data_IF_276865154559
#
_entry.id   IF_276865154559
#
_cell.length_a   1.000
_cell.length_b   1.000
_cell.length_c   1.000
_cell.angle_alpha   90.00
_cell.angle_beta   90.00
_cell.angle_gamma   90.00
#
_symmetry.space_group_name_H-M   'P 1'
#
loop_
_entity.id
_entity.type
_entity.pdbx_description
1 polymer ?
#
# COMPACT_ATOMS: atom_id res chain seq x y z
N UNK A 1 10.21 -0.46 -17.86
CA UNK A 1 9.37 0.48 -18.13
C UNK A 1 7.99 0.16 -17.71
N UNK A 2 7.14 -1.05 -17.90
CA UNK A 2 5.92 -0.90 -17.55
C UNK A 2 5.95 -1.44 -15.86
N UNK A 3 6.63 -1.48 -15.29
CA UNK A 3 6.76 -1.40 -13.58
C UNK A 3 6.38 0.10 -13.36
N UNK A 4 7.87 1.03 -13.68
CA UNK A 4 7.65 2.38 -13.64
C UNK A 4 6.26 2.71 -13.74
N UNK A 5 5.65 2.64 -15.18
CA UNK A 5 4.48 2.88 -15.18
C UNK A 5 3.80 2.52 -14.41
N UNK A 6 3.43 1.31 -13.70
CA UNK A 6 2.39 0.56 -12.77
C UNK A 6 2.94 1.71 -11.73
N UNK A 7 3.63 1.39 -10.81
CA UNK A 7 4.02 2.20 -9.99
C UNK A 7 3.97 3.75 -9.92
N UNK A 8 4.07 4.08 -10.70
CA UNK A 8 3.49 5.70 -11.17
C UNK A 8 2.15 5.96 -11.23
N UNK A 9 1.41 5.40 -11.64
CA UNK A 9 0.00 5.38 -12.05
C UNK A 9 -0.24 5.04 -10.37
N UNK A 10 -0.03 3.94 -9.70
CA UNK A 10 -0.80 3.78 -8.45
C UNK A 10 -0.52 5.08 -7.62
N UNK A 11 0.77 5.46 -7.86
CA UNK A 11 1.06 6.29 -6.71
C UNK A 11 0.67 7.67 -6.59
N UNK A 12 0.31 8.22 -8.00
CA UNK A 12 0.11 9.31 -8.82
C UNK A 12 -1.84 9.37 -8.25
N UNK A 13 -2.10 8.49 -8.21
CA UNK A 13 -3.83 8.20 -8.02
C UNK A 13 -3.75 7.99 -6.48
N UNK A 14 -3.24 7.89 -5.71
CA UNK A 14 -3.18 7.63 -4.00
C UNK A 14 -3.05 8.98 -3.94
N UNK A 15 -1.99 9.63 -4.59
CA UNK A 15 -1.82 11.05 -4.71
C UNK A 15 -2.77 12.13 -4.73
N UNK A 16 -3.38 12.14 -5.51
CA UNK A 16 -4.38 12.85 -6.06
C UNK A 16 -5.62 12.34 -5.03
N UNK A 17 -6.00 11.47 -4.97
CA UNK A 17 -7.26 11.22 -4.22
C UNK A 17 -6.90 11.88 -2.62
N UNK A 18 -5.62 11.85 -1.96
CA UNK A 18 -5.25 12.70 -0.90
C UNK A 18 -5.44 14.13 -0.60
N UNK A 19 -5.03 14.50 -1.77
CA UNK A 19 -5.09 15.95 -2.51
C UNK A 19 -6.71 16.55 -1.79
N UNK A 20 -7.41 15.74 -2.97
CA UNK A 20 -9.14 15.84 -3.17
C UNK A 20 -9.84 15.65 -1.77
N UNK A 21 -8.99 14.91 -0.82
CA UNK A 21 -9.91 14.62 0.90
C UNK A 21 -9.53 15.53 1.30
N UNK A 22 -7.95 15.92 1.27
CA UNK A 22 -7.82 17.47 2.43
C UNK A 22 -8.24 18.43 1.87
N UNK A 23 -8.69 18.69 0.16
CA UNK A 23 -9.83 19.69 0.36
C UNK A 23 -11.21 20.17 0.67
N UNK A 24 -11.84 18.73 0.71
CA UNK A 24 -13.00 18.27 1.31
C UNK A 24 -12.82 18.39 3.24
N UNK A 25 -11.95 17.99 3.34
CA UNK A 25 -11.96 18.04 4.68
C UNK A 25 -11.90 19.64 5.15
N UNK A 26 -11.22 20.76 4.69
CA UNK A 26 -11.08 22.05 4.94
C UNK A 26 -12.31 22.62 4.25
N UNK A 27 -12.89 22.46 3.29
CA UNK A 27 -13.95 22.31 3.41
C UNK A 27 -15.28 22.25 4.35
N UNK A 28 -15.31 21.30 4.88
CA UNK A 28 -16.16 20.89 5.58
C UNK A 28 -15.94 21.66 7.23
N UNK A 29 -14.48 21.44 7.46
CA UNK A 29 -14.28 22.41 8.67
C UNK A 29 -14.51 24.06 8.50
N UNK A 30 -14.75 24.27 7.60
CA UNK A 30 -15.29 25.96 6.99
C UNK A 30 -16.85 26.04 7.38
N UNK A 31 -17.68 25.09 6.61
CA UNK A 31 -19.04 24.54 6.86
C UNK A 31 -19.33 24.97 8.33
N UNK A 32 -18.63 23.90 9.31
CA UNK A 32 -19.05 23.94 10.47
C UNK A 32 -18.51 25.15 11.21
N UNK A 33 -17.57 26.20 11.25
CA UNK A 33 -17.39 26.81 11.62
C UNK A 33 -18.11 28.48 11.16
N UNK A 34 -18.78 28.63 9.93
CA UNK A 34 -19.41 29.36 9.58
C UNK A 34 -20.78 29.30 9.90
N UNK A 35 -21.50 28.12 9.93
CA UNK A 35 -22.63 27.48 10.53
C UNK A 35 -22.74 28.04 12.16
N UNK A 36 -21.74 27.19 12.54
CA UNK A 36 -21.32 27.99 14.30
C UNK A 36 -21.33 29.77 14.55
N UNK A 37 -20.41 30.32 13.92
CA UNK A 37 -20.35 31.67 14.00
C UNK A 37 -21.99 32.76 13.77
N UNK A 38 -22.56 31.88 12.88
CA UNK A 38 -23.80 32.09 12.14
C UNK A 38 -25.19 32.15 13.52
N UNK A 39 -25.16 30.40 14.21
CA UNK A 39 -25.76 30.04 15.45
C UNK A 39 -25.44 31.02 16.45
N UNK A 40 -24.34 32.07 16.87
CA UNK A 40 -24.15 32.73 17.63
C UNK A 40 -25.12 34.33 17.68
N UNK A 41 -25.12 34.47 16.11
CA UNK A 41 -26.21 36.06 15.96
C UNK A 41 -27.61 35.94 16.79
N UNK A 42 -27.74 36.51 16.71
CA UNK A 42 -28.96 36.65 18.44
C UNK A 42 -30.27 37.15 17.87
N UNK A 43 -30.18 37.00 15.84
CA UNK A 43 -31.91 37.17 15.44
C UNK A 43 -32.29 36.51 14.37
N UNK A 44 -31.98 35.10 14.48
CA UNK A 44 -32.03 34.09 13.79
C UNK A 44 -33.45 33.19 14.39
N UNK A 45 -34.73 33.36 13.24
CA UNK A 45 -35.70 32.34 13.31
C UNK A 45 -35.53 30.96 14.01
N UNK A 46 -36.25 30.35 14.90
CA UNK A 46 -36.26 29.05 15.32
C UNK A 46 -35.82 27.84 14.15
N UNK A 47 -36.78 28.36 13.09
CA UNK A 47 -36.74 27.22 11.48
C UNK A 47 -35.31 27.13 11.29
N UNK A 48 -34.73 28.68 11.07
CA UNK A 48 -33.45 28.59 10.76
C UNK A 48 -31.59 28.21 11.64
N UNK A 49 -32.20 28.51 13.26
CA UNK A 49 -31.41 27.51 13.70
C UNK A 49 -30.82 26.27 13.41
N UNK A 50 -32.50 25.52 13.57
CA UNK A 50 -32.57 24.22 13.14
C UNK A 50 -31.94 23.42 11.74
N UNK A 51 -31.84 24.76 10.55
CA UNK A 51 -31.47 24.01 9.29
C UNK A 51 -29.64 24.23 9.55
N UNK A 52 -29.38 25.53 10.34
CA UNK A 52 -27.76 25.26 10.25
C UNK A 52 -27.11 24.40 11.19
N UNK A 53 -28.35 23.87 12.41
CA UNK A 53 -27.81 22.77 13.02
C UNK A 53 -27.56 21.60 12.82
N UNK A 54 -28.23 21.43 11.02
CA UNK A 54 -28.56 20.47 10.37
C UNK A 54 -27.61 20.48 9.27
N UNK A 55 -26.93 21.74 8.98
CA UNK A 55 -25.86 21.67 8.08
C UNK A 55 -24.32 21.53 8.78
N UNK A 56 -24.39 21.84 10.08
CA UNK A 56 -23.53 21.75 10.69
C UNK A 56 -23.23 19.83 11.43
N UNK A 57 -24.16 19.48 11.52
CA UNK A 57 -24.25 18.08 12.24
C UNK A 57 -23.54 16.92 10.63
N UNK A 58 -24.27 17.14 9.69
CA UNK A 58 -23.76 16.72 8.18
C UNK A 58 -22.34 16.91 7.79
N UNK A 59 -21.89 18.30 8.01
CA UNK A 59 -20.72 18.48 7.54
C UNK A 59 -19.40 17.92 9.07
N UNK A 60 -19.89 17.69 10.38
CA UNK A 60 -19.30 17.30 11.36
C UNK A 60 -18.99 15.98 10.72
N UNK A 61 -19.76 15.08 10.61
CA UNK A 61 -19.89 13.66 10.07
C UNK A 61 -18.57 13.33 8.85
N UNK A 62 -19.61 14.10 7.81
CA UNK A 62 -18.43 13.91 7.00
C UNK A 62 -16.69 14.89 7.02
N UNK A 63 -16.59 15.60 7.85
CA UNK A 63 -15.65 15.84 8.24
C UNK A 63 -14.96 14.32 9.24
N UNK A 64 -15.14 14.08 10.24
CA UNK A 64 -14.83 12.67 10.39
C UNK A 64 -14.83 11.54 9.92
N UNK A 65 -15.19 11.30 9.06
CA UNK A 65 -15.53 10.51 7.62
C UNK A 65 -14.48 10.54 6.81
N UNK A 66 -14.01 12.05 6.32
CA UNK A 66 -13.27 12.16 5.56
C UNK A 66 -11.53 12.01 6.42
N UNK A 67 -11.39 12.44 7.11
CA UNK A 67 -10.27 12.34 8.81
C UNK A 67 -9.48 10.87 8.41
N UNK A 68 -10.47 10.07 8.65
CA UNK A 68 -10.44 8.38 9.00
C UNK A 68 -9.86 8.24 7.53
N UNK A 69 -10.31 8.45 6.39
CA UNK A 69 -10.12 8.02 4.66
C UNK A 69 -8.64 8.86 4.49
N UNK A 70 -8.25 9.76 5.09
CA UNK A 70 -7.10 10.24 5.03
C UNK A 70 -5.92 9.51 5.64
N UNK A 71 -6.54 8.48 6.81
CA UNK A 71 -5.39 7.52 7.59
C UNK A 71 -5.58 6.55 6.71
N UNK A 72 -6.33 6.09 6.28
CA UNK A 72 -6.22 4.90 5.60
C UNK A 72 -5.47 4.94 4.40
N UNK A 73 -5.58 6.23 3.83
CA UNK A 73 -5.19 6.25 2.70
C UNK A 73 -3.20 6.52 2.86
N UNK A 74 -3.45 7.22 3.79
CA UNK A 74 -1.49 7.60 4.56
C UNK A 74 -0.96 6.44 4.42
N UNK A 75 -1.62 5.21 5.24
CA UNK A 75 -0.68 3.77 5.11
C UNK A 75 -0.68 3.41 4.15
N UNK A 76 -1.50 3.14 3.11
CA UNK A 76 -1.68 2.74 1.85
C UNK A 76 -0.18 3.75 1.02
N UNK A 77 -0.31 5.14 1.20
CA UNK A 77 0.86 6.10 0.77
C UNK A 77 2.56 5.93 1.10
N UNK A 78 2.67 5.02 2.19
CA UNK A 78 3.26 4.77 2.80
C UNK A 78 4.58 3.76 2.14
N UNK A 79 3.72 2.93 1.64
CA UNK A 79 4.12 1.41 1.04
C UNK A 79 4.57 2.39 -0.12
N UNK A 80 4.26 3.19 -1.07
CA UNK A 80 4.72 3.84 -2.29
C UNK A 80 5.34 4.89 -2.03
N UNK A 81 6.37 4.97 -0.83
CA UNK A 81 6.88 6.42 -0.43
C UNK A 81 8.22 6.52 -1.58
N UNK A 82 8.84 5.48 -1.86
CA UNK A 82 9.82 4.93 -2.52
C UNK A 82 9.69 6.33 -3.87
N UNK A 83 8.27 5.70 -4.10
CA UNK A 83 7.81 7.28 -5.56
C UNK A 83 7.95 8.37 -5.57
N UNK A 84 8.16 9.18 -4.24
CA UNK A 84 8.15 10.07 -3.93
C UNK A 84 9.29 11.24 -4.87
N UNK A 85 8.51 11.78 -5.77
CA UNK A 85 9.83 13.05 -6.34
C UNK A 85 10.02 11.82 -7.84
N UNK A 86 9.72 10.88 -8.29
CA UNK A 86 10.19 9.43 -9.26
C UNK A 86 9.43 10.09 -10.07
N UNK A 87 9.90 10.71 -11.15
CA UNK A 87 9.11 11.37 -12.39
C UNK A 87 9.66 10.74 -13.63
N UNK A 88 10.77 9.97 -13.89
CA UNK A 88 11.69 9.77 -15.02
C UNK A 88 11.77 7.75 -14.84
N UNK A 89 11.88 7.31 -15.37
CA UNK A 89 12.77 5.84 -15.80
C UNK A 89 13.58 6.10 -14.73
N UNK A 90 14.90 6.76 -15.68
CA UNK A 90 15.79 6.96 -14.84
C UNK A 90 16.32 7.37 -13.32
N UNK A 91 15.21 8.40 -12.77
CA UNK A 91 14.94 8.42 -11.81
C UNK A 91 14.68 6.99 -10.68
N UNK A 92 13.71 6.41 -11.37
CA UNK A 92 13.19 5.41 -10.80
C UNK A 92 14.66 4.27 -10.67
N UNK A 93 15.24 4.02 -11.75
CA UNK A 93 16.22 3.37 -11.75
C UNK A 93 17.16 3.26 -10.85
N UNK A 94 17.26 4.29 -10.31
CA UNK A 94 17.68 5.05 -9.61
C UNK A 94 17.35 4.57 -7.92
N UNK A 95 16.27 5.27 -7.71
CA UNK A 95 15.72 5.00 -6.31
C UNK A 95 15.82 3.26 -6.50
N UNK A 96 15.17 2.26 -6.81
CA UNK A 96 15.41 0.81 -6.98
C UNK A 96 16.62 0.55 -6.32
N UNK A 97 17.75 1.28 -6.85
CA UNK A 97 19.16 0.38 -5.71
C UNK A 97 19.38 1.20 -4.40
N UNK A 98 18.50 1.87 -3.66
CA UNK A 98 18.54 2.39 -2.59
C UNK A 98 17.62 1.49 -1.78
N UNK A 99 17.89 1.49 -0.45
CA UNK A 99 17.36 0.98 0.76
C UNK A 99 16.22 1.11 1.15
N UNK A 100 15.56 2.37 -0.31
CA UNK A 100 14.28 2.93 0.15
C UNK A 100 13.33 1.85 -0.13
N UNK A 101 13.84 1.33 -1.76
CA UNK A 101 12.96 0.21 -2.52
C UNK A 101 13.03 -0.82 -1.83
N UNK A 102 11.64 -1.44 -1.15
CA UNK A 102 11.64 -2.61 -0.95
C UNK A 102 10.75 -3.73 -1.99
N UNK A 103 11.12 -4.41 -2.54
CA UNK A 103 10.37 -5.80 -3.64
C UNK A 103 8.77 -5.78 -2.67
N UNK A 104 8.27 -5.82 -3.53
CA UNK A 104 6.61 -6.09 -3.32
C UNK A 104 6.68 -7.85 -3.88
N UNK A 105 5.50 -8.21 -3.52
CA UNK A 105 5.02 -9.65 -4.24
C UNK A 105 4.79 -9.91 -5.91
N UNK A 106 4.86 -8.79 -6.38
CA UNK A 106 4.83 -7.93 -8.13
C UNK A 106 6.17 -8.14 -8.56
N UNK A 107 7.09 -7.53 -7.77
CA UNK A 107 8.97 -7.53 -7.95
C UNK A 107 9.36 -8.97 -7.84
N UNK A 108 8.90 -9.46 -7.18
CA UNK A 108 9.78 -11.18 -6.76
C UNK A 108 8.82 -11.56 -7.91
N UNK A 109 7.67 -11.47 -7.79
CA UNK A 109 7.31 -12.45 -9.30
C UNK A 109 7.52 -12.15 -10.65
N UNK A 110 7.77 -10.81 -10.71
CA UNK A 110 8.27 -10.71 -12.03
C UNK A 110 10.16 -11.02 -12.33
N UNK A 111 10.64 -10.73 -11.15
CA UNK A 111 12.00 -11.81 -10.93
C UNK A 111 11.92 -13.50 -11.16
N UNK A 112 11.13 -13.83 -10.64
CA UNK A 112 10.52 -15.26 -10.76
C UNK A 112 10.27 -15.88 -12.23
N UNK A 113 9.89 -15.16 -13.51
CA UNK A 113 9.51 -15.06 -14.38
C UNK A 113 10.47 -14.50 -15.16
N UNK A 114 11.40 -14.06 -14.73
CA UNK A 114 12.49 -13.38 -15.85
C UNK A 114 13.90 -13.95 -15.77
N UNK A 115 13.94 -14.77 -14.70
CA UNK A 115 15.08 -15.68 -14.47
C UNK A 115 14.53 -17.38 -14.76
N UNK A 116 13.02 -17.40 -14.81
CA UNK A 116 12.74 -19.08 -14.38
C UNK A 116 12.65 -19.83 -13.14
N UNK A 117 12.91 -18.89 -12.13
CA UNK A 117 13.04 -19.29 -11.37
C UNK A 117 11.96 -19.01 -10.15
N UNK A 118 11.61 -19.88 -8.78
CA UNK A 118 10.93 -19.92 -7.85
C UNK A 118 11.45 -19.50 -6.61
N UNK A 119 10.56 -18.26 -6.10
CA UNK A 119 11.74 -17.87 -4.74
C UNK A 119 9.73 -18.79 -3.50
N UNK A 120 10.50 -19.38 -2.44
CA UNK A 120 9.94 -19.88 -1.79
C UNK A 120 9.90 -18.97 -0.67
N UNK A 121 9.55 -18.03 0.26
CA UNK A 121 9.53 -16.82 1.03
C UNK A 121 8.65 -17.90 2.10
N UNK A 122 9.59 -18.28 3.53
CA UNK A 122 9.19 -18.55 4.89
C UNK A 122 8.84 -17.33 5.84
N UNK A 123 7.91 -17.37 6.67
CA UNK A 123 7.94 -16.39 7.38
C UNK A 123 7.60 -16.55 8.94
N UNK A 124 9.10 -16.33 9.38
CA UNK A 124 9.66 -16.87 11.00
C UNK A 124 8.20 -16.25 11.63
N UNK A 125 7.54 -14.85 11.68
CA UNK A 125 7.07 -13.71 12.39
C UNK A 125 6.04 -14.84 12.56
N UNK A 126 5.19 -15.00 11.15
CA UNK A 126 3.59 -15.81 11.48
C UNK A 126 3.96 -16.73 11.87
N UNK A 127 5.05 -18.22 11.81
CA UNK A 127 5.27 -18.91 12.93
C UNK A 127 5.31 -19.29 14.20
N UNK A 128 5.67 -17.90 14.00
CA UNK A 128 6.17 -17.75 15.59
C UNK A 128 4.34 -17.28 16.69
N UNK A 129 3.78 -16.77 15.54
CA UNK A 129 2.58 -16.20 15.85
C UNK A 129 1.34 -17.19 16.20
N UNK A 130 1.99 -18.59 15.57
CA UNK A 130 0.80 -19.80 15.52
C UNK A 130 -0.05 -19.60 13.90
N UNK A 131 0.19 -18.51 12.99
CA UNK A 131 -0.48 -18.32 11.97
C UNK A 131 0.42 -18.79 11.21
N UNK A 132 -0.06 -20.36 10.78
CA UNK A 132 0.35 -21.51 9.67
C UNK A 132 0.13 -21.38 8.47
N UNK A 133 -0.93 -20.88 7.92
CA UNK A 133 -1.70 -20.58 7.02
C UNK A 133 -1.06 -19.13 6.16
N UNK A 134 -0.34 -18.70 6.63
CA UNK A 134 0.31 -17.36 6.17
C UNK A 134 1.76 -17.23 6.20
N UNK A 135 2.61 -18.49 6.51
CA UNK A 135 3.95 -19.08 6.70
C UNK A 135 4.63 -19.01 5.59
N UNK A 136 3.86 -19.40 3.89
CA UNK A 136 4.63 -19.42 2.74
C UNK A 136 3.71 -18.19 2.18
N UNK A 137 4.59 -16.90 2.10
CA UNK A 137 4.66 -15.76 1.29
C UNK A 137 4.60 -15.67 -0.22
N UNK A 138 3.66 -15.42 -1.19
CA UNK A 138 4.28 -15.55 -2.63
C UNK A 138 3.73 -16.80 -3.04
N UNK A 139 2.56 -17.16 -2.88
CA UNK A 139 2.24 -18.70 -3.51
C UNK A 139 0.67 -18.91 -4.34
N UNK A 140 -0.47 -17.50 -4.10
CA UNK A 140 -1.42 -17.98 -4.89
C UNK A 140 -1.32 -17.36 -6.50
N UNK A 141 -0.54 -16.12 -6.65
CA UNK A 141 -0.73 -15.79 -8.06
C UNK A 141 0.43 -17.23 -8.94
N UNK A 142 1.30 -17.76 -8.50
CA UNK A 142 2.23 -18.71 -9.15
C UNK A 142 1.28 -19.90 -9.10
N UNK A 143 0.38 -20.60 -8.31
CA UNK A 143 -0.11 -21.87 -8.37
C UNK A 143 -1.34 -21.57 -9.25
N UNK A 144 -1.83 -20.59 -9.42
CA UNK A 144 -2.89 -20.25 -11.10
C UNK A 144 -1.95 -20.08 -12.18
N UNK A 145 -0.58 -19.90 -11.98
CA UNK A 145 0.19 -19.70 -13.03
C UNK A 145 0.84 -21.14 -13.70
N UNK A 146 0.95 -22.34 -12.24
CA UNK A 146 1.11 -23.10 -12.73
C UNK A 146 0.35 -24.54 -13.23
N UNK A 147 -0.92 -24.23 -12.94
CA UNK A 147 -1.73 -25.07 -12.99
C UNK A 147 -2.21 -24.44 -14.52
N UNK A 148 -2.29 -23.50 -15.22
CA UNK A 148 -2.21 -22.96 -16.38
C UNK A 148 -0.72 -22.93 -17.23
N UNK A 149 0.03 -24.00 -16.73
CA UNK A 149 1.14 -24.41 -17.65
C UNK A 149 2.01 -22.96 -18.06
N UNK A 150 1.46 -22.01 -17.51
CA UNK A 150 2.49 -20.82 -18.45
C UNK A 150 3.61 -20.39 -17.53
N UNK A 151 3.64 -20.63 -16.36
CA UNK A 151 5.16 -20.97 -15.50
C UNK A 151 5.55 -22.39 -15.22
N UNK A 152 6.43 -22.68 -15.18
CA UNK A 152 6.86 -23.92 -14.72
C UNK A 152 8.80 -23.73 -14.65
N UNK A 153 8.97 -23.48 -13.40
CA UNK A 153 10.69 -22.80 -12.89
C UNK A 153 11.66 -24.18 -13.45
N UNK A 154 12.39 -23.69 -13.74
CA UNK A 154 13.40 -24.41 -13.02
C UNK A 154 14.08 -25.22 -12.03
N UNK A 155 14.37 -24.30 -10.77
CA UNK A 155 14.67 -23.63 -9.66
C UNK A 155 14.14 -23.16 -8.77
N UNK A 156 14.55 -23.90 -7.76
CA UNK A 156 13.33 -22.77 -6.43
C UNK A 156 14.86 -22.42 -5.57
N UNK A 157 14.75 -21.28 -5.08
CA UNK A 157 15.22 -20.35 -4.18
C UNK A 157 14.49 -20.86 -3.01
N UNK A 158 14.97 -20.89 -2.03
CA UNK A 158 13.81 -20.48 -0.35
C UNK A 158 15.20 -19.33 0.46
N UNK A 159 13.95 -18.79 1.03
CA UNK A 159 14.58 -17.52 1.80
C UNK A 159 13.30 -17.38 3.06
N UNK A 160 14.20 -17.13 4.08
CA UNK A 160 13.23 -16.58 5.17
C UNK A 160 13.11 -15.05 5.18
N UNK A 161 12.01 -14.92 5.28
CA UNK A 161 11.53 -13.22 5.87
C UNK A 161 11.71 -13.14 7.26
N UNK A 162 12.47 -12.46 7.60
CA UNK A 162 13.00 -11.83 9.41
C UNK A 162 12.02 -10.51 9.51
N UNK A 163 11.30 -10.84 9.93
CA UNK A 163 10.76 -9.62 10.76
C UNK A 163 10.61 -7.95 9.79
N UNK A 164 9.98 -7.67 8.81
CA UNK A 164 9.74 -6.71 7.86
C UNK A 164 10.81 -5.99 7.56
N UNK A 165 12.16 -6.97 7.29
CA UNK A 165 13.03 -5.57 7.30
C UNK A 165 14.15 -6.50 6.01
N UNK A 166 14.42 -7.86 6.40
CA UNK A 166 15.45 -8.90 5.44
C UNK A 166 15.14 -9.86 4.99
N UNK A 167 15.67 -10.47 4.08
CA UNK A 167 15.45 -12.10 3.09
C UNK A 167 16.76 -12.34 3.54
N UNK A 168 17.07 -13.75 3.81
CA UNK A 168 17.43 -14.96 4.11
C UNK A 168 17.69 -15.68 3.33
N UNK A 169 18.62 -15.48 2.77
CA UNK A 169 18.67 -17.10 1.68
C UNK A 169 18.78 -18.95 3.03
N UNK A 170 18.11 -19.26 2.65
CA UNK A 170 18.48 -20.82 2.73
C UNK A 170 19.67 -21.83 2.03
N UNK A 171 20.39 -22.03 2.12
CA UNK A 171 21.52 -22.74 1.22
C UNK A 171 21.55 -24.41 2.21
N UNK A 172 21.88 -25.22 1.24
CA UNK A 172 21.81 -26.87 1.57
C UNK A 172 22.72 -27.15 2.12
N UNK A 173 23.15 -27.38 3.64
CA UNK A 173 24.35 -27.63 4.17
C UNK A 173 25.42 -27.77 3.74
N UNK A 174 25.55 -29.19 2.78
CA UNK A 174 26.46 -30.06 2.70
C UNK A 174 26.91 -29.84 1.33
N UNK A 175 26.41 -29.02 0.47
CA UNK A 175 26.73 -29.04 -1.15
C UNK A 175 27.07 -27.19 -1.41
N UNK A 176 26.31 -26.25 0.03
CA UNK A 176 26.64 -24.97 -0.01
C UNK A 176 25.69 -24.48 -1.59
N UNK A 177 24.57 -25.15 -2.14
CA UNK A 177 23.42 -24.86 -2.89
C UNK A 177 22.10 -24.22 -2.75
N UNK A 178 22.51 -22.86 -3.30
CA UNK A 178 21.41 -21.86 -3.39
C UNK A 178 19.98 -22.39 -3.73
N UNK A 179 19.88 -23.15 -5.24
CA UNK A 179 18.68 -23.27 -5.67
C UNK A 179 18.66 -25.40 -5.85
N UNK A 180 17.16 -24.98 -5.63
CA UNK A 180 16.66 -25.99 -5.94
C UNK A 180 16.18 -27.06 -7.24
N UNK A 181 15.62 -28.35 -7.21
CA UNK A 181 15.36 -28.27 -8.36
C UNK A 181 13.91 -29.12 -7.94
#
# INVERSE_FOLDING_TARGET
>A
EGIFLNYKTIYDDLYNEYNKLLINKKQFKNEISVSKAKLESSHLLAQEKEKLIQIAVVAKENYIKTSQNIQELQLSMEEFKFMNGVNSLDNFRDKIKTNEFWADNWAISTLERLYNIKFIILSKYHYEQGDYNNIIQCGELDKILQEKKIFEPSYYIIADYFIGTHYKLIKYMDRGALTFK
#
